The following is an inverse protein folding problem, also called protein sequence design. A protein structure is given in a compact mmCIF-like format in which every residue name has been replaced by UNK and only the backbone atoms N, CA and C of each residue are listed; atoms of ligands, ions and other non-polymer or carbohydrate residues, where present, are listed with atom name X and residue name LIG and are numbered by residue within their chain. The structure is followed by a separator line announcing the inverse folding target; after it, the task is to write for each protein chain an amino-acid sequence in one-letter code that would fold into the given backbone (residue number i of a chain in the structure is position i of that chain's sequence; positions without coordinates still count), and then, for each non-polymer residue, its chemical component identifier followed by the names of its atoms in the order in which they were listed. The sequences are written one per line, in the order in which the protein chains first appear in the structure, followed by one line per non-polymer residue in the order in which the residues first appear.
data_IF_979007076938
#
_entry.id   IF_979007076938
#
_cell.length_a   1.000
_cell.length_b   1.000
_cell.length_c   1.000
_cell.angle_alpha   90.00
_cell.angle_beta   90.00
_cell.angle_gamma   90.00
#
_symmetry.space_group_name_H-M   'P 1'
#
loop_
_entity.id
_entity.type
_entity.pdbx_description
1 polymer ?
#
# COMPACT_ATOMS: atom_id res chain seq x y z
N UNK A 1 9.11 13.10 21.42
CA UNK A 1 9.13 13.17 20.29
C UNK A 1 8.43 14.20 19.81
N UNK A 2 9.04 15.61 19.63
CA UNK A 2 8.84 17.01 19.39
C UNK A 2 8.21 17.26 17.91
N UNK A 3 6.78 17.04 17.92
CA UNK A 3 5.90 17.69 17.40
C UNK A 3 5.51 19.12 17.70
N UNK A 4 6.61 19.66 16.87
CA UNK A 4 6.42 20.99 17.31
C UNK A 4 6.67 21.76 15.88
N UNK A 5 5.65 21.54 15.09
CA UNK A 5 5.03 22.55 14.03
C UNK A 5 3.57 23.06 14.19
N UNK A 6 3.91 23.71 14.19
CA UNK A 6 2.54 24.91 14.79
C UNK A 6 1.61 24.05 12.90
N UNK A 7 0.72 23.82 12.97
CA UNK A 7 0.04 23.14 11.88
C UNK A 7 -1.66 23.57 12.40
N UNK A 8 -1.86 24.35 12.03
CA UNK A 8 -3.14 24.95 11.94
C UNK A 8 -4.09 24.33 10.60
N UNK A 9 -5.22 24.42 10.23
CA UNK A 9 -5.65 24.37 9.27
C UNK A 9 -5.86 22.98 8.63
N UNK A 10 -5.49 21.76 8.23
CA UNK A 10 -5.70 20.75 7.66
C UNK A 10 -7.01 19.95 7.48
N UNK A 11 -7.41 19.94 6.04
CA UNK A 11 -8.79 19.80 5.50
C UNK A 11 -8.87 18.26 5.37
N UNK A 12 -7.17 17.37 4.85
CA UNK A 12 -7.28 16.08 4.33
C UNK A 12 -5.96 15.85 4.83
N UNK A 13 -5.78 14.67 5.22
CA UNK A 13 -4.65 13.63 5.68
C UNK A 13 -4.12 12.21 4.72
N UNK A 14 -3.21 12.38 4.01
CA UNK A 14 -2.71 11.29 3.44
C UNK A 14 -1.80 10.31 4.00
N UNK A 15 -2.02 9.18 4.43
CA UNK A 15 -1.59 8.25 4.79
C UNK A 15 -0.68 7.63 4.26
N UNK A 16 0.33 7.17 3.99
CA UNK A 16 1.39 6.69 3.35
C UNK A 16 2.57 5.55 3.34
N UNK A 17 2.60 4.30 3.30
CA UNK A 17 3.80 3.97 4.06
C UNK A 17 4.62 3.07 2.41
N UNK A 18 4.44 3.38 1.20
CA UNK A 18 4.99 2.99 -0.52
C UNK A 18 5.35 4.14 -0.83
N UNK A 19 6.72 4.04 -1.59
CA UNK A 19 7.41 5.51 -2.44
C UNK A 19 5.57 5.63 -3.35
N UNK A 20 5.95 4.61 -4.02
CA UNK A 20 5.14 4.86 -5.53
C UNK A 20 3.87 5.30 -4.96
N UNK A 21 3.10 4.52 -4.20
CA UNK A 21 2.11 5.07 -3.15
C UNK A 21 1.76 6.99 -2.59
N UNK A 22 3.17 6.91 -2.30
CA UNK A 22 3.45 8.39 -1.80
C UNK A 22 3.61 9.48 -3.20
N UNK A 23 3.98 9.31 -3.79
CA UNK A 23 3.93 9.53 -5.54
C UNK A 23 2.38 10.23 -5.75
N UNK A 24 1.93 9.08 -5.61
CA UNK A 24 0.46 9.36 -6.41
C UNK A 24 -0.64 10.10 -5.46
N UNK A 25 -0.57 10.01 -4.23
CA UNK A 25 -1.05 10.88 -3.15
C UNK A 25 -0.74 12.36 -3.53
N UNK A 26 0.91 12.53 -3.61
CA UNK A 26 1.32 13.64 -3.38
C UNK A 26 0.60 14.37 -5.03
N UNK A 27 0.91 13.76 -5.93
CA UNK A 27 -0.08 14.46 -7.01
C UNK A 27 -1.61 14.90 -6.81
N UNK A 28 -1.93 14.00 -6.20
CA UNK A 28 -3.91 14.33 -5.74
C UNK A 28 -3.45 15.22 -4.80
N UNK A 29 -2.79 15.77 -4.29
CA UNK A 29 -2.62 16.46 -3.07
C UNK A 29 -2.26 18.18 -4.10
N UNK A 30 -2.03 17.78 -4.44
CA UNK A 30 -0.99 19.25 -5.73
C UNK A 30 -2.10 19.33 -6.36
N UNK A 31 -2.91 18.49 -7.10
CA UNK A 31 -4.44 19.05 -7.84
C UNK A 31 -5.46 19.08 -6.99
N UNK A 32 -5.47 19.22 -5.62
CA UNK A 32 -6.59 19.12 -4.57
C UNK A 32 -6.28 20.98 -4.41
N UNK A 33 -4.85 21.26 -4.04
CA UNK A 33 -4.32 22.74 -3.67
C UNK A 33 -4.36 23.26 -4.80
N UNK A 34 -4.34 22.97 -6.35
CA UNK A 34 -4.66 23.80 -6.82
C UNK A 34 -5.89 24.11 -7.58
N UNK A 35 -7.05 23.16 -7.12
CA UNK A 35 -8.44 23.87 -7.60
C UNK A 35 -9.25 23.87 -6.63
N UNK A 36 -8.91 23.88 -4.97
CA UNK A 36 -9.31 24.03 -3.96
C UNK A 36 -8.60 24.96 -3.15
N UNK A 37 -8.90 25.87 -2.42
CA UNK A 37 -8.60 25.86 -0.85
C UNK A 37 -8.50 25.06 0.31
N UNK A 38 -7.83 23.64 -0.25
CA UNK A 38 -8.15 22.40 0.59
C UNK A 38 -6.57 22.33 0.73
N UNK A 39 -6.28 22.70 2.54
CA UNK A 39 -5.06 21.97 3.25
C UNK A 39 -4.83 20.72 3.17
N UNK A 40 -3.60 20.34 2.82
CA UNK A 40 -3.32 18.50 3.23
C UNK A 40 -2.41 18.35 4.10
N UNK A 41 -1.92 17.04 5.04
CA UNK A 41 -0.63 17.01 5.47
C UNK A 41 -0.68 15.76 5.05
N UNK A 42 0.74 14.96 4.57
CA UNK A 42 1.11 13.82 4.64
C UNK A 42 1.94 13.49 5.21
N UNK A 43 1.56 12.19 6.12
CA UNK A 43 2.15 11.53 6.81
C UNK A 43 2.60 10.14 6.06
N UNK A 44 3.75 10.11 6.41
CA UNK A 44 5.06 8.91 6.01
C UNK A 44 5.21 8.15 7.32
N UNK A 45 5.32 7.06 7.18
CA UNK A 45 5.78 5.44 8.24
C UNK A 45 7.30 5.17 7.88
N UNK A 46 7.34 5.69 6.66
CA UNK A 46 9.27 5.15 6.73
C UNK A 46 9.86 6.72 5.84
N UNK A 47 10.88 6.87 6.15
CA UNK A 47 11.72 7.90 5.98
C UNK A 47 11.83 7.99 4.33
N UNK A 48 12.20 6.91 3.54
CA UNK A 48 12.32 6.82 2.25
C UNK A 48 11.11 7.04 1.19
N UNK A 49 9.59 7.43 1.84
CA UNK A 49 8.11 7.44 1.41
C UNK A 49 8.56 9.17 1.39
N UNK A 50 8.99 9.83 3.00
CA UNK A 50 9.35 11.43 2.67
C UNK A 50 10.33 12.05 1.89
N UNK A 51 11.48 11.00 1.72
CA UNK A 51 12.59 11.47 0.86
C UNK A 51 12.06 11.38 -1.02
N UNK A 52 11.27 10.64 -1.25
CA UNK A 52 11.03 10.60 -2.31
C UNK A 52 9.36 11.19 -2.84
N UNK A 53 8.92 12.52 -1.91
CA UNK A 53 8.29 13.40 -2.14
C UNK A 53 8.63 14.65 -1.38
N UNK A 54 7.99 15.89 -2.60
CA UNK A 54 9.06 17.20 -2.42
C UNK A 54 7.84 17.76 -1.94
N UNK A 55 7.68 17.79 -0.97
CA UNK A 55 6.33 18.28 0.06
C UNK A 55 6.75 19.22 1.34
N UNK A 56 6.49 20.28 1.87
CA UNK A 56 6.93 20.85 3.20
C UNK A 56 6.01 20.35 3.97
N UNK A 57 4.86 19.94 3.84
CA UNK A 57 3.38 19.82 4.84
C UNK A 57 3.49 18.54 5.26
N UNK A 58 4.94 17.18 5.16
CA UNK A 58 5.26 16.32 5.25
C UNK A 58 5.70 16.10 6.74
N UNK A 59 5.32 15.09 7.67
CA UNK A 59 5.19 14.11 8.87
C UNK A 59 5.77 12.80 8.48
N UNK A 60 6.78 12.56 8.97
CA UNK A 60 7.51 10.94 9.57
C UNK A 60 6.73 11.05 10.63
N UNK A 61 6.10 9.72 10.59
CA UNK A 61 5.74 8.63 11.94
C UNK A 61 6.40 7.64 12.01
N UNK A 62 7.67 8.23 13.02
CA UNK A 62 8.24 6.94 13.39
C UNK A 62 7.15 5.65 13.75
N UNK A 63 7.48 4.71 13.49
CA UNK A 63 6.38 3.76 14.10
C UNK A 63 6.83 2.86 15.42
N UNK A 64 8.11 3.65 16.14
CA UNK A 64 7.98 3.25 17.87
C UNK A 64 6.72 3.62 18.33
N UNK A 65 5.68 2.44 19.09
CA UNK A 65 4.76 2.48 20.16
C UNK A 65 5.88 2.87 21.62
N UNK A 66 4.98 3.54 21.98
CA UNK A 66 5.40 3.74 23.92
C UNK A 66 5.87 2.35 24.15
N UNK A 67 7.17 2.34 25.18
CA UNK A 67 7.90 0.96 25.03
C UNK A 67 6.59 0.23 26.41
N UNK A 68 5.92 0.86 27.18
CA UNK A 68 5.43 0.34 27.97
C UNK A 68 3.90 -0.64 27.21
N UNK A 69 3.64 0.27 26.15
CA UNK A 69 2.41 -0.59 25.58
C UNK A 69 3.16 -1.55 24.06
N UNK A 70 4.07 -1.46 24.12
CA UNK A 70 5.04 -2.92 23.18
C UNK A 70 5.55 -3.60 24.19
N UNK A 71 6.07 -3.61 25.13
CA UNK A 71 5.75 -4.68 26.70
C UNK A 71 4.25 -5.26 26.66
N UNK A 72 3.79 -4.55 26.93
CA UNK A 72 2.52 -5.47 27.23
C UNK A 72 1.88 -5.78 26.27
N UNK A 73 1.98 -5.27 24.89
CA UNK A 73 1.77 -6.09 23.73
C UNK A 73 2.57 -7.58 23.37
N UNK A 74 3.68 -7.62 23.82
CA UNK A 74 4.68 -8.54 23.26
C UNK A 74 4.53 -9.97 24.75
N UNK A 75 4.10 -9.15 25.61
CA UNK A 75 3.65 -10.59 26.79
C UNK A 75 2.57 -11.15 26.53
N UNK A 76 1.38 -10.40 26.06
CA UNK A 76 -0.13 -10.52 26.09
C UNK A 76 0.30 -11.91 24.71
N UNK A 77 1.45 -11.49 23.21
CA UNK A 77 1.74 -12.30 21.96
C UNK A 77 2.28 -13.74 22.80
N UNK A 78 2.83 -13.60 23.69
CA UNK A 78 3.85 -14.55 24.31
C UNK A 78 2.89 -15.57 25.33
N UNK A 79 2.29 -15.03 25.82
CA UNK A 79 0.69 -15.69 26.53
C UNK A 79 -0.12 -16.70 25.61
N UNK A 80 -0.79 -15.85 24.99
CA UNK A 80 -1.71 -16.50 23.50
C UNK A 80 -0.88 -17.62 22.90
N UNK A 81 0.85 -17.40 22.58
CA UNK A 81 1.48 -18.39 22.11
C UNK A 81 1.51 -19.53 22.53
N UNK A 82 2.01 -19.46 23.99
CA UNK A 82 1.75 -20.41 25.24
C UNK A 82 1.12 -21.37 25.40
N UNK A 83 -0.51 -20.63 25.51
CA UNK A 83 -1.94 -21.27 25.34
C UNK A 83 -2.11 -22.05 24.72
N UNK A 84 -2.00 -21.50 22.90
CA UNK A 84 -2.25 -22.09 21.74
C UNK A 84 -1.49 -23.40 21.37
N UNK A 85 -0.53 -23.24 22.04
CA UNK A 85 0.23 -24.20 21.94
C UNK A 85 0.51 -25.37 22.79
N UNK A 86 -0.04 -25.21 24.20
CA UNK A 86 -0.21 -26.00 24.75
C UNK A 86 -1.60 -26.59 24.52
N UNK A 87 -2.85 -26.37 24.18
CA UNK A 87 -4.12 -26.71 23.26
C UNK A 87 -3.66 -27.90 22.89
N UNK A 88 -2.65 -27.19 21.42
CA UNK A 88 -2.14 -27.83 20.44
C UNK A 88 -1.28 -29.23 20.34
N UNK A 89 -0.75 -29.05 22.05
CA UNK A 89 -0.10 -30.56 22.55
C UNK A 89 -1.06 -31.14 23.30
N UNK A 90 -1.59 -30.74 23.54
CA UNK A 90 -3.27 -31.27 24.31
C UNK A 90 -3.99 -32.20 23.15
N UNK A 91 -4.01 -31.20 22.00
CA UNK A 91 -4.75 -32.15 21.12
C UNK A 91 -3.91 -33.07 19.92
N UNK A 92 -3.13 -33.28 19.84
CA UNK A 92 -1.75 -34.11 19.68
C UNK A 92 -2.30 -35.60 20.43
N UNK A 93 -1.90 -35.69 21.73
CA UNK A 93 -1.89 -36.28 22.76
C UNK A 93 -3.31 -37.09 22.61
N UNK A 94 -4.32 -36.63 21.93
CA UNK A 94 -5.31 -37.23 21.97
C UNK A 94 -5.98 -38.28 20.45
N UNK A 95 -4.99 -37.96 19.93
CA UNK A 95 -4.96 -38.74 18.52
C UNK A 95 -5.93 -38.44 17.45
N UNK A 96 -6.19 -36.80 17.43
CA UNK A 96 -7.14 -36.83 16.85
C UNK A 96 -7.00 -35.56 15.51
N UNK A 97 -5.56 -35.39 15.38
CA UNK A 97 -5.19 -34.65 13.98
C UNK A 97 -4.67 -34.73 13.06
N UNK A 98 -4.92 -35.61 11.74
CA UNK A 98 -4.41 -34.92 10.83
C UNK A 98 -4.77 -33.90 9.68
N UNK A 99 -5.69 -33.35 10.29
CA UNK A 99 -5.63 -31.54 9.88
C UNK A 99 -4.97 -30.70 9.83
N UNK A 100 -3.29 -30.79 10.29
CA UNK A 100 -2.97 -29.17 11.02
C UNK A 100 -1.24 -29.94 10.53
N UNK A 101 -1.12 -30.71 9.17
CA UNK A 101 0.96 -30.33 8.82
C UNK A 101 0.68 -29.17 8.26
N UNK A 102 -0.30 -28.68 7.91
CA UNK A 102 -0.43 -26.66 7.13
C UNK A 102 -0.29 -25.96 8.44
N UNK A 103 0.19 -26.18 9.67
CA UNK A 103 0.25 -25.53 10.95
C UNK A 103 1.71 -25.40 11.37
N UNK A 104 2.28 -26.37 10.83
CA UNK A 104 3.84 -26.68 11.35
C UNK A 104 4.59 -25.52 10.92
N UNK A 105 4.52 -24.88 10.15
CA UNK A 105 4.85 -23.64 9.67
C UNK A 105 4.63 -22.35 10.59
N UNK A 106 3.83 -22.40 10.72
CA UNK A 106 3.23 -21.18 12.12
C UNK A 106 4.06 -21.60 13.30
N UNK A 107 5.17 -22.66 13.43
CA UNK A 107 5.82 -23.45 14.56
C UNK A 107 7.05 -22.83 14.58
N UNK A 108 7.48 -21.60 13.53
CA UNK A 108 9.25 -21.06 13.73
C UNK A 108 8.97 -20.05 14.52
N UNK A 109 9.69 -20.15 15.71
CA UNK A 109 9.64 -19.05 16.40
C UNK A 109 10.02 -17.68 16.43
N UNK A 110 10.00 -17.49 14.73
CA UNK A 110 10.06 -16.26 14.14
C UNK A 110 8.70 -15.75 14.09
N UNK A 111 7.59 -16.41 13.73
CA UNK A 111 6.13 -16.39 13.74
C UNK A 111 5.53 -15.18 14.74
N UNK A 112 6.02 -15.92 16.36
CA UNK A 112 5.19 -15.00 17.12
C UNK A 112 5.89 -13.47 17.21
N UNK A 113 7.49 -13.44 16.75
CA UNK A 113 8.30 -12.36 16.70
C UNK A 113 8.20 -11.26 15.69
N UNK A 114 6.96 -11.74 14.66
CA UNK A 114 6.96 -11.06 13.12
C UNK A 114 5.53 -10.85 13.03
N UNK A 115 4.87 -11.22 14.15
CA UNK A 115 3.22 -11.30 14.43
C UNK A 115 3.49 -9.66 15.40
N UNK A 116 4.60 -10.34 16.06
CA UNK A 116 4.38 -9.15 17.44
C UNK A 116 5.02 -7.63 16.61
N UNK A 117 5.89 -7.90 16.06
CA UNK A 117 6.75 -7.12 15.53
C UNK A 117 5.46 -6.27 14.28
N UNK A 118 4.68 -6.58 13.99
CA UNK A 118 3.82 -6.28 13.01
C UNK A 118 2.69 -5.69 13.69
N UNK A 119 2.15 -6.14 14.83
CA UNK A 119 1.20 -5.58 15.50
C UNK A 119 1.27 -4.52 16.37
N UNK A 120 2.75 -4.29 17.00
CA UNK A 120 3.72 -3.26 17.47
C UNK A 120 3.60 -1.88 16.25
N UNK A 121 3.83 -2.13 15.64
CA UNK A 121 3.66 -1.47 14.55
C UNK A 121 2.49 -1.02 13.92
N UNK A 122 1.34 -1.81 14.21
CA UNK A 122 0.10 -1.25 13.90
C UNK A 122 -0.65 -0.35 15.12
N UNK A 123 -0.35 -1.08 16.31
CA UNK A 123 -1.06 -0.24 16.95
C UNK A 123 0.01 1.51 17.43
N UNK A 124 1.11 1.40 17.43
CA UNK A 124 2.47 2.45 17.39
C UNK A 124 1.69 3.50 15.92
N UNK A 125 1.56 3.12 14.98
CA UNK A 125 0.73 3.64 14.09
C UNK A 125 -0.95 4.43 14.72
N UNK A 126 -1.68 3.33 14.72
CA UNK A 126 -3.04 3.57 14.99
C UNK A 126 -3.01 4.67 16.28
N UNK A 127 -2.33 4.74 17.20
CA UNK A 127 -2.03 5.70 18.77
C UNK A 127 -1.54 7.06 18.13
N UNK A 128 -0.06 7.07 17.16
CA UNK A 128 0.03 8.49 16.57
C UNK A 128 -1.15 8.67 15.78
N UNK A 129 -1.75 8.39 14.89
CA UNK A 129 -2.72 8.84 13.75
C UNK A 129 -4.58 9.45 14.66
N UNK A 130 -4.27 8.43 15.93
CA UNK A 130 -5.18 9.15 17.04
C UNK A 130 -5.13 10.13 17.24
N UNK A 131 -4.11 10.63 17.97
CA UNK A 131 -3.64 11.67 17.67
C UNK A 131 -3.37 13.11 17.29
N UNK A 132 -2.85 12.46 15.66
CA UNK A 132 -2.98 14.00 14.65
C UNK A 132 -4.38 13.98 14.39
N UNK A 133 -5.57 12.77 14.32
CA UNK A 133 -6.63 13.44 14.23
C UNK A 133 -7.19 14.10 15.11
N UNK A 134 -7.18 13.81 16.44
CA UNK A 134 -7.40 14.87 17.78
C UNK A 134 -7.18 16.33 17.34
N UNK A 135 -5.92 16.54 17.16
CA UNK A 135 -5.15 17.82 16.80
C UNK A 135 -5.58 18.71 15.82
N UNK A 136 -5.88 17.81 14.74
CA UNK A 136 -6.01 18.84 13.21
C UNK A 136 -7.59 18.35 13.09
N UNK A 137 -8.61 17.58 13.35
CA UNK A 137 -9.91 17.41 13.13
C UNK A 137 -10.18 17.15 11.29
N UNK A 138 -9.54 16.41 10.82
CA UNK A 138 -9.45 15.94 9.39
C UNK A 138 -10.93 15.88 8.59
N UNK A 139 -11.20 16.72 7.86
CA UNK A 139 -12.97 15.91 7.36
C UNK A 139 -12.78 15.20 6.34
N UNK A 140 -11.16 14.54 5.88
CA UNK A 140 -10.80 12.96 5.49
C UNK A 140 -10.10 12.84 5.63
N UNK A 141 -9.58 11.33 5.46
CA UNK A 141 -8.13 10.51 5.50
C UNK A 141 -8.54 9.69 4.48
N UNK A 142 -7.27 9.85 3.80
CA UNK A 142 -6.87 9.09 2.68
C UNK A 142 -6.02 8.71 2.71
N UNK A 143 -5.84 7.26 2.10
CA UNK A 143 -4.66 6.35 1.79
C UNK A 143 -5.30 5.40 0.36
N UNK A 144 -3.61 5.08 -0.11
CA UNK A 144 -3.85 4.55 -1.33
C UNK A 144 -3.93 2.97 -0.72
N UNK A 145 -3.50 2.32 0.03
CA UNK A 145 -3.45 0.76 0.16
C UNK A 145 -5.15 0.76 0.75
N UNK A 146 -5.25 -1.23 0.40
CA UNK A 146 -6.41 -2.14 0.23
C UNK A 146 -6.18 -2.52 1.57
N UNK A 147 -4.96 -3.16 1.83
CA UNK A 147 -4.85 -4.29 2.47
C UNK A 147 -3.24 -3.97 3.73
N UNK A 148 -3.05 -2.90 3.62
CA UNK A 148 -1.94 -2.13 4.46
C UNK A 148 -2.55 -1.96 5.86
N UNK A 149 -1.89 -2.79 6.89
CA UNK A 149 -2.50 -2.31 7.97
C UNK A 149 -2.80 -0.48 8.47
N UNK A 150 -1.68 0.37 7.81
CA UNK A 150 -2.12 1.76 7.62
C UNK A 150 -3.19 2.36 7.29
N UNK A 151 -3.92 1.12 6.23
CA UNK A 151 -5.43 1.77 5.61
C UNK A 151 -6.39 1.24 6.23
N UNK A 152 -6.10 0.20 7.06
CA UNK A 152 -7.13 -0.38 8.01
C UNK A 152 -7.62 0.50 9.38
N UNK A 153 -6.38 0.79 9.77
CA UNK A 153 -6.25 1.30 11.12
C UNK A 153 -6.48 3.13 10.82
N UNK A 154 -6.14 3.79 9.01
CA UNK A 154 -7.13 4.68 8.97
C UNK A 154 -8.64 5.09 8.92
N UNK A 155 -9.13 3.64 8.30
CA UNK A 155 -10.47 3.92 8.06
C UNK A 155 -11.10 3.31 9.79
N UNK A 156 -10.86 2.53 10.62
CA UNK A 156 -11.27 2.13 12.07
C UNK A 156 -11.35 3.70 12.54
N UNK A 157 -9.91 4.29 12.59
CA UNK A 157 -9.60 5.68 13.25
C UNK A 157 -10.73 6.80 12.63
N UNK A 158 -10.94 6.84 11.18
CA UNK A 158 -12.03 7.68 11.08
C UNK A 158 -12.99 7.88 11.04
N UNK A 159 -13.40 6.45 11.01
CA UNK A 159 -14.89 5.60 11.71
C UNK A 159 -15.02 5.83 13.21
N UNK A 160 -14.24 6.06 13.94
CA UNK A 160 -14.38 6.26 15.24
C UNK A 160 -14.18 7.86 15.88
N UNK A 161 -14.02 9.08 14.51
CA UNK A 161 -14.01 10.22 15.04
C UNK A 161 -15.07 10.93 14.06
N UNK A 162 -16.06 9.77 13.59
CA UNK A 162 -16.89 10.46 12.31
C UNK A 162 -16.75 11.06 11.40
N UNK A 163 -15.13 10.69 10.98
CA UNK A 163 -14.59 11.32 9.79
C UNK A 163 -14.82 10.34 8.56
N UNK A 164 -14.60 11.30 7.52
CA UNK A 164 -14.62 10.23 5.91
C UNK A 164 -13.12 9.54 6.06
N UNK A 165 -13.22 8.50 5.34
CA UNK A 165 -12.41 7.91 5.00
C UNK A 165 -12.51 7.59 3.41
N UNK A 166 -11.47 7.73 2.61
CA UNK A 166 -11.05 7.45 1.01
C UNK A 166 -9.83 6.59 0.71
N UNK A 167 -10.46 5.72 -0.02
CA UNK A 167 -9.09 4.52 -0.39
C UNK A 167 -8.93 5.16 -1.99
N UNK A 168 -7.34 5.90 -1.90
CA UNK A 168 -7.66 5.98 -3.94
C UNK A 168 -6.57 4.80 -4.45
N UNK A 169 -7.02 4.36 -5.04
CA UNK A 169 -6.59 3.48 -6.22
C UNK A 169 -5.49 3.48 -6.87
N UNK A 170 -4.68 3.00 -6.62
CA UNK A 170 -2.56 3.01 -6.72
C UNK A 170 -2.59 1.92 -7.94
N UNK A 171 -3.31 0.84 -8.25
CA UNK A 171 -3.51 -0.41 -9.06
C UNK A 171 -4.85 -0.98 -9.77
N UNK A 172 -4.10 -1.59 -10.48
CA UNK A 172 -5.25 -2.45 -11.32
C UNK A 172 -5.74 -3.57 -10.60
N UNK A 173 -6.76 -3.53 -10.23
CA UNK A 173 -7.68 -4.69 -9.01
C UNK A 173 -7.65 -6.00 -10.05
N UNK A 174 -7.33 -7.30 -9.85
CA UNK A 174 -7.15 -8.48 -9.83
C UNK A 174 -8.93 -9.08 -9.24
N UNK A 175 -9.23 -9.28 -10.60
CA UNK A 175 -10.78 -9.91 -10.28
C UNK A 175 -11.45 -11.39 -9.87
N UNK A 176 -9.94 -11.90 -9.28
CA UNK A 176 -10.08 -13.77 -9.77
C UNK A 176 -9.31 -13.45 -8.04
N UNK A 177 -9.25 -13.49 -7.24
CA UNK A 177 -8.68 -13.35 -5.77
C UNK A 177 -9.00 -12.30 -5.06
N UNK A 178 -9.99 -11.47 -4.80
CA UNK A 178 -10.26 -10.19 -3.83
C UNK A 178 -11.22 -10.63 -3.13
N UNK A 179 -11.14 -11.17 -1.91
CA UNK A 179 -11.70 -11.81 -0.71
C UNK A 179 -11.56 -10.69 0.41
N UNK A 180 -10.47 -9.57 0.37
CA UNK A 180 -10.86 -8.76 1.51
C UNK A 180 -12.12 -7.72 1.27
N UNK A 181 -12.71 -7.44 2.86
CA UNK A 181 -13.68 -6.16 2.98
C UNK A 181 -13.01 -4.95 2.81
N UNK A 182 -13.46 -3.97 2.36
CA UNK A 182 -12.58 -2.96 2.38
C UNK A 182 -13.30 -2.42 3.62
N UNK A 183 -12.40 -1.37 4.47
CA UNK A 183 -12.79 -1.06 5.86
C UNK A 183 -13.22 1.06 5.31
N UNK A 184 -12.78 1.06 4.20
CA UNK A 184 -13.01 2.95 3.38
C UNK A 184 -14.32 3.06 3.63
N UNK A 185 -14.83 4.22 3.72
CA UNK A 185 -16.12 4.69 3.53
C UNK A 185 -16.54 4.82 2.10
N UNK A 186 -15.53 5.66 1.25
CA UNK A 186 -15.51 6.39 0.33
C UNK A 186 -14.29 5.70 -0.83
N UNK A 187 -14.62 5.23 -1.86
CA UNK A 187 -13.25 4.66 -2.98
C UNK A 187 -13.25 5.43 -4.44
N UNK A 188 -12.24 5.98 -4.60
CA UNK A 188 -11.99 6.64 -5.99
C UNK A 188 -11.41 6.13 -6.46
N UNK A 189 -12.00 5.42 -8.23
CA UNK A 189 -11.56 4.31 -8.96
C UNK A 189 -11.27 4.49 -10.34
N UNK A 190 -10.60 3.93 -10.74
CA UNK A 190 -9.78 4.49 -12.16
C UNK A 190 -10.55 4.65 -13.40
N UNK A 191 -11.74 3.93 -13.27
CA UNK A 191 -12.87 3.50 -14.50
C UNK A 191 -14.05 2.94 -13.94
N UNK A 192 -14.89 2.94 -14.92
CA UNK A 192 -16.33 2.25 -14.66
C UNK A 192 -16.22 0.63 -14.75
N UNK A 193 -15.21 -0.06 -14.97
CA UNK A 193 -14.97 -1.65 -14.70
C UNK A 193 -14.38 -1.38 -13.71
N UNK A 194 -13.92 -1.03 -12.92
CA UNK A 194 -13.34 -0.87 -11.22
C UNK A 194 -14.68 -0.68 -10.31
N UNK A 195 -15.67 0.07 -10.88
CA UNK A 195 -16.64 0.63 -10.10
C UNK A 195 -17.41 -0.56 -10.14
N UNK A 196 -17.72 -0.90 -11.13
CA UNK A 196 -18.91 -2.31 -11.17
C UNK A 196 -18.17 -3.60 -10.19
N UNK A 197 -16.70 -4.09 -9.97
CA UNK A 197 -16.08 -4.72 -9.10
C UNK A 197 -16.94 -4.39 -7.95
N UNK A 198 -16.18 -3.10 -7.58
CA UNK A 198 -16.60 -2.65 -6.25
C UNK A 198 -18.12 -3.09 -5.95
N UNK A 199 -18.74 -2.29 -6.76
CA UNK A 199 -20.46 -2.71 -6.42
C UNK A 199 -20.69 -4.22 -6.23
N UNK A 200 -20.30 -4.90 -6.90
CA UNK A 200 -20.29 -7.05 -7.15
C UNK A 200 -19.42 -7.12 -5.65
N UNK A 201 -18.98 -6.44 -5.00
CA UNK A 201 -17.97 -6.63 -3.68
C UNK A 201 -19.07 -5.82 -2.24
N UNK A 202 -20.01 -5.49 -2.68
CA UNK A 202 -21.24 -4.87 -1.39
C UNK A 202 -21.02 -3.51 -1.27
N UNK A 203 -19.78 -2.78 -2.03
CA UNK A 203 -19.76 -1.62 -1.93
C UNK A 203 -21.30 -0.96 -2.56
N UNK A 204 -21.73 0.62 -1.67
CA UNK A 204 -22.75 1.04 -2.32
C UNK A 204 -22.57 2.21 -3.09
N UNK A 205 -23.28 2.53 -4.54
CA UNK A 205 -22.58 3.20 -5.50
C UNK A 205 -22.58 4.47 -4.76
N UNK A 206 -23.08 5.12 -3.89
CA UNK A 206 -23.04 6.55 -3.45
C UNK A 206 -21.15 6.46 -3.11
N UNK A 207 -20.87 5.82 -2.94
CA UNK A 207 -19.25 5.31 -2.01
C UNK A 207 -17.97 5.43 -2.64
N UNK A 208 -19.10 5.17 -4.38
CA UNK A 208 -17.62 5.45 -5.36
C UNK A 208 -17.57 6.10 -6.55
N UNK A 209 -16.27 6.55 -6.56
CA UNK A 209 -16.16 7.70 -7.10
C UNK A 209 -15.14 7.40 -8.41
N UNK A 210 -15.55 7.38 -9.77
CA UNK A 210 -14.82 7.11 -10.76
C UNK A 210 -14.09 8.43 -10.95
N UNK A 211 -12.55 8.42 -10.97
CA UNK A 211 -11.55 9.70 -10.82
C UNK A 211 -10.58 9.16 -11.96
N UNK A 212 -10.80 8.10 -12.53
CA UNK A 212 -9.33 8.09 -13.38
C UNK A 212 -7.94 7.88 -12.74
N UNK A 213 -7.05 7.46 -13.32
CA UNK A 213 -5.95 7.29 -12.84
C UNK A 213 -4.83 8.39 -12.81
N UNK A 214 -4.38 9.07 -11.41
CA UNK A 214 -3.50 10.19 -11.63
C UNK A 214 -2.25 9.81 -12.19
N UNK A 215 -1.81 8.49 -12.33
CA UNK A 215 -0.51 8.39 -13.13
C UNK A 215 -0.52 9.15 -14.44
N UNK A 216 -2.04 9.21 -14.73
CA UNK A 216 -1.67 9.53 -16.18
C UNK A 216 -2.12 11.01 -16.38
N UNK A 217 -2.06 11.70 -15.17
CA UNK A 217 -2.64 13.30 -15.76
C UNK A 217 -1.74 13.95 -16.17
N UNK A 218 -0.57 13.27 -15.98
CA UNK A 218 0.83 14.21 -17.22
C UNK A 218 0.56 13.81 -18.19
N UNK A 219 0.00 12.30 -18.88
CA UNK A 219 0.42 11.44 -20.19
C UNK A 219 -0.45 12.78 -20.79
N UNK A 220 -1.86 13.16 -20.28
CA UNK A 220 -2.87 14.09 -21.14
C UNK A 220 -1.97 15.72 -21.20
N UNK A 221 -0.82 16.10 -20.97
CA UNK A 221 -0.32 17.06 -20.47
C UNK A 221 0.32 17.09 -21.71
N UNK A 222 1.35 15.64 -21.93
CA UNK A 222 2.23 16.20 -23.09
C UNK A 222 1.50 16.34 -24.08
N UNK A 223 1.43 17.65 -24.16
CA UNK A 223 2.02 17.71 -26.05
C UNK A 223 2.70 17.17 -26.65
N UNK A 224 1.98 17.01 -28.16
CA UNK A 224 2.04 15.86 -28.91
C UNK A 224 3.86 16.67 -29.37
N UNK A 225 5.02 16.34 -28.38
CA UNK A 225 6.20 16.83 -28.54
C UNK A 225 6.17 16.37 -30.32
N UNK A 226 6.75 16.66 -31.38
CA UNK A 226 6.78 16.22 -32.52
C UNK A 226 7.86 15.21 -32.60
N UNK A 227 7.20 13.86 -32.21
CA UNK A 227 8.03 12.50 -32.50
C UNK A 227 8.89 12.54 -33.80
N UNK A 228 9.71 13.03 -33.89
CA UNK A 228 9.99 13.22 -35.41
C UNK A 228 10.20 11.44 -35.83
N UNK A 229 9.55 11.45 -36.52
CA UNK A 229 9.19 9.97 -36.96
C UNK A 229 9.70 9.68 -37.96
N UNK A 230 11.29 9.69 -37.94
CA UNK A 230 12.45 9.65 -39.12
C UNK A 230 13.39 8.27 -38.49
N UNK A 231 13.05 7.59 -37.71
CA UNK A 231 13.60 6.36 -37.77
C UNK A 231 13.02 5.27 -38.08
N UNK A 232 13.46 4.59 -39.25
CA UNK A 232 13.07 3.46 -40.11
C UNK A 232 12.49 2.38 -38.92
N UNK A 233 11.26 2.34 -38.63
CA UNK A 233 10.34 1.35 -38.33
C UNK A 233 11.31 -0.64 -38.15
N UNK A 234 11.92 -0.63 -36.99
CA UNK A 234 12.26 -2.09 -36.28
C UNK A 234 10.82 -1.99 -34.76
N UNK A 235 9.87 -2.75 -35.32
CA UNK A 235 9.36 -2.93 -33.73
C UNK A 235 9.83 -2.69 -32.82
N UNK A 236 9.51 -2.00 -31.86
CA UNK A 236 9.82 -1.81 -30.49
C UNK A 236 9.52 -2.95 -29.50
N UNK A 237 9.96 -4.20 -29.03
CA UNK A 237 8.67 -4.94 -27.71
C UNK A 237 9.30 -4.17 -26.62
N UNK A 238 8.86 -3.47 -25.35
CA UNK A 238 9.40 -3.10 -24.34
C UNK A 238 8.55 -3.97 -23.17
N UNK A 239 9.85 -4.57 -22.45
CA UNK A 239 9.43 -5.37 -21.43
C UNK A 239 10.17 -4.84 -20.04
N UNK A 240 8.52 -4.35 -19.41
CA UNK A 240 8.72 -3.71 -17.94
C UNK A 240 8.58 -4.85 -17.15
N UNK A 241 9.28 -5.49 -16.31
CA UNK A 241 9.42 -6.51 -15.38
C UNK A 241 9.11 -5.42 -13.98
N UNK A 242 7.86 -5.48 -13.91
CA UNK A 242 6.87 -4.84 -12.63
C UNK A 242 6.79 -5.81 -11.79
N UNK A 243 7.99 -5.57 -10.74
CA UNK A 243 7.69 -6.21 -9.35
C UNK A 243 6.12 -5.64 -8.59
N UNK A 244 5.27 -5.30 -8.78
CA UNK A 244 4.11 -4.90 -8.12
C UNK A 244 3.37 -5.97 -7.50
N UNK A 245 3.80 -7.07 -7.15
CA UNK A 245 3.69 -8.02 -6.07
C UNK A 245 5.00 -8.08 -5.24
N UNK A 246 5.14 -7.99 -4.14
CA UNK A 246 6.52 -8.10 -3.53
C UNK A 246 6.99 -9.87 -3.52
N UNK A 247 8.16 -9.33 -3.89
CA UNK A 247 8.93 -10.62 -3.87
C UNK A 247 8.94 -12.51 -4.03
N UNK A 248 8.20 -12.49 -5.12
CA UNK A 248 7.44 -13.73 -5.30
C UNK A 248 8.11 -14.51 -6.49
N UNK A 249 8.67 -13.64 -7.14
CA UNK A 249 9.82 -14.34 -8.05
C UNK A 249 10.93 -14.71 -8.01
N UNK A 250 11.44 -16.18 -7.46
CA UNK A 250 12.52 -16.44 -7.38
C UNK A 250 13.16 -16.01 -8.22
N UNK A 251 14.87 -15.85 -8.19
CA UNK A 251 15.80 -15.45 -9.31
C UNK A 251 15.65 -16.52 -10.86
N UNK A 252 15.30 -17.83 -10.28
CA UNK A 252 15.47 -18.57 -11.53
C UNK A 252 13.99 -18.35 -12.08
N UNK A 253 12.92 -17.94 -11.52
CA UNK A 253 11.51 -17.55 -12.37
C UNK A 253 12.04 -16.28 -13.06
N UNK A 254 12.52 -15.35 -12.63
CA UNK A 254 12.98 -14.20 -13.38
C UNK A 254 13.78 -14.25 -14.47
N UNK A 255 14.78 -14.79 -14.24
CA UNK A 255 15.60 -15.77 -15.79
C UNK A 255 14.79 -16.49 -16.62
N UNK A 256 13.99 -17.13 -16.12
CA UNK A 256 12.63 -18.20 -17.30
C UNK A 256 12.17 -17.36 -17.69
N UNK A 257 11.96 -16.31 -17.12
CA UNK A 257 10.88 -15.66 -17.73
C UNK A 257 11.62 -14.14 -18.83
N UNK A 258 12.54 -14.20 -18.56
CA UNK A 258 13.74 -13.21 -19.43
C UNK A 258 13.84 -13.77 -20.35
N UNK A 259 14.01 -15.24 -20.44
CA UNK A 259 14.49 -16.37 -21.42
C UNK A 259 13.18 -16.18 -22.57
N UNK A 260 12.06 -16.73 -21.54
CA UNK A 260 10.93 -17.01 -23.06
C UNK A 260 10.13 -15.76 -23.70
N UNK A 261 10.42 -14.19 -22.61
CA UNK A 261 10.59 -12.93 -23.65
C UNK A 261 11.46 -12.66 -24.89
N UNK A 262 12.92 -13.07 -24.58
CA UNK A 262 13.88 -13.01 -25.37
C UNK A 262 13.74 -13.78 -26.98
N UNK A 263 13.52 -15.13 -26.47
CA UNK A 263 12.48 -16.05 -27.02
C UNK A 263 11.33 -15.77 -28.28
N UNK A 264 10.79 -14.93 -27.55
CA UNK A 264 9.25 -14.87 -28.18
C UNK A 264 9.36 -13.24 -29.54
N UNK A 265 10.55 -12.47 -28.11
CA UNK A 265 10.80 -11.60 -29.18
C UNK A 265 11.93 -11.52 -30.57
N UNK A 266 12.61 -12.75 -30.49
CA UNK A 266 13.78 -13.10 -31.58
C UNK A 266 12.82 -14.07 -32.65
N UNK A 267 11.83 -14.59 -32.37
CA UNK A 267 11.08 -15.05 -33.38
C UNK A 267 10.02 -14.06 -34.19
N UNK A 268 9.83 -13.12 -34.27
CA UNK A 268 9.21 -11.85 -34.60
C UNK A 268 10.37 -10.78 -35.34
N UNK A 269 10.48 -10.74 -37.29
CA UNK A 269 11.59 -10.17 -37.74
C UNK A 269 11.40 -8.97 -37.65
N UNK A 270 12.73 -8.38 -37.07
CA UNK A 270 12.69 -6.55 -37.36
C UNK A 270 12.29 -6.39 -36.01
N UNK A 271 12.12 -7.18 -34.88
CA UNK A 271 11.72 -6.21 -33.85
C UNK A 271 13.08 -6.24 -32.56
N UNK A 272 13.14 -5.21 -32.11
CA UNK A 272 13.92 -4.83 -30.67
C UNK A 272 13.18 -5.33 -29.77
N UNK A 273 14.21 -6.13 -28.78
CA UNK A 273 13.56 -5.73 -26.98
C UNK A 273 14.38 -4.75 -26.23
N UNK A 274 13.54 -3.97 -25.27
CA UNK A 274 13.92 -2.91 -24.62
C UNK A 274 13.08 -3.55 -23.26
N UNK A 275 15.21 -3.63 -22.68
CA UNK A 275 14.41 -4.13 -21.23
C UNK A 275 14.52 -3.14 -19.94
N UNK A 276 13.74 -2.83 -19.16
CA UNK A 276 13.33 -1.62 -18.24
C UNK A 276 14.34 -2.53 -16.86
N UNK A 277 15.84 -2.38 -16.61
CA UNK A 277 15.96 -2.57 -14.97
C UNK A 277 15.56 -2.15 -14.09
N UNK A 278 15.48 -2.35 -12.76
CA UNK A 278 14.94 -1.60 -11.72
C UNK A 278 16.63 -0.95 -11.51
N UNK A 279 16.67 -0.21 -11.29
CA UNK A 279 17.68 0.70 -10.75
C UNK A 279 17.88 -0.10 -9.39
N UNK A 280 18.98 -0.80 -8.99
CA UNK A 280 18.80 -1.01 -7.16
C UNK A 280 19.63 0.54 -6.70
N UNK A 281 18.48 0.97 -5.51
CA UNK A 281 19.27 1.80 -4.64
C UNK A 281 20.52 1.41 -3.82
N UNK A 282 21.31 2.28 -4.47
CA UNK A 282 22.00 1.67 -3.75
C UNK A 282 22.76 2.33 -2.66
N UNK A 283 21.85 1.37 -1.64
CA UNK A 283 21.56 2.19 0.21
C UNK A 283 22.86 1.06 1.00
N UNK A 284 24.41 1.80 0.74
CA UNK A 284 24.93 1.74 1.33
C UNK A 284 24.76 2.81 2.90
#
# INVERSE_FOLDING_TARGET
MKIFVEFDHFKVIFVENFPNSAKLSSKVAEALQENTDASYLFIATRESVINNIDIESSVLLDTLCPLWLSVKLVLHQLIVASFTYSIHRYLIKKGNVDFWCSFSIFHKQEFPLVTAKSLMRAVGFCWKLDHVIKIYSPKVIASTSIYGTFARASAILARKYNTSSLLVQHGILNYENYESKILQKNIAVWGERDKRFWLKNGIRPENIYVTGSPKFDDISQVKKRDINRNDSYSFKVAYFPSLTGGSTISEGNAIRMLEVVMSATASIPGTQLIIKTKQEDSSD
#
